data_IF_370830679412
#
_entry.id   IF_370830679412
#
_cell.length_a   1.000
_cell.length_b   1.000
_cell.length_c   1.000
_cell.angle_alpha   90.00
_cell.angle_beta   90.00
_cell.angle_gamma   90.00
#
_symmetry.space_group_name_H-M   'P 1'
#
loop_
_entity.id
_entity.type
_entity.pdbx_description
1 polymer ?
#
# COMPACT_ATOMS: atom_id res chain seq x y z
N UNK A 1 -0.83 -13.74 -3.41
CA UNK A 1 0.70 -12.94 -3.40
C UNK A 1 1.39 -14.29 -4.00
N UNK A 2 2.53 -13.77 -5.12
CA UNK A 2 3.34 -14.74 -6.00
C UNK A 2 4.88 -14.46 -5.48
N UNK A 3 5.68 -15.31 -4.76
CA UNK A 3 6.93 -14.30 -4.26
C UNK A 3 7.40 -15.02 -5.66
N UNK A 4 7.75 -13.87 -6.76
CA UNK A 4 9.08 -13.93 -7.00
C UNK A 4 10.62 -13.46 -7.02
N UNK A 5 11.82 -14.22 -7.25
CA UNK A 5 13.29 -13.07 -7.05
C UNK A 5 13.09 -12.71 -5.74
N UNK A 6 12.13 -12.24 -4.67
CA UNK A 6 12.74 -11.65 -3.27
C UNK A 6 11.63 -10.51 -3.57
N UNK A 7 10.64 -10.40 -4.80
CA UNK A 7 9.42 -9.05 -4.82
C UNK A 7 8.05 -9.47 -4.53
N UNK A 8 7.02 -8.40 -4.17
CA UNK A 8 5.75 -8.88 -3.70
C UNK A 8 5.01 -8.51 -4.83
N UNK A 9 4.40 -9.39 -5.44
CA UNK A 9 3.27 -8.16 -6.42
C UNK A 9 1.85 -8.48 -5.72
N UNK A 10 1.29 -7.06 -5.65
CA UNK A 10 0.04 -6.70 -5.28
C UNK A 10 -0.88 -6.51 -6.47
N UNK A 11 -1.63 -6.81 -7.25
CA UNK A 11 -3.32 -6.62 -7.52
C UNK A 11 -4.31 -6.83 -8.20
N UNK A 12 -4.72 -5.78 -7.23
CA UNK A 12 -6.31 -5.20 -7.48
C UNK A 12 -7.30 -5.40 -8.19
N UNK A 13 -8.57 -5.44 -8.20
CA UNK A 13 -9.47 -6.07 -8.93
C UNK A 13 -9.94 -4.73 -9.66
N UNK A 14 -10.08 -4.59 -10.90
CA UNK A 14 -9.91 -3.29 -11.69
C UNK A 14 -11.49 -2.91 -11.23
N UNK A 15 -12.33 -3.62 -11.30
CA UNK A 15 -14.04 -3.69 -10.86
C UNK A 15 -14.53 -4.31 -9.90
N UNK A 16 -15.89 -3.59 -9.67
CA UNK A 16 -16.55 -4.77 -9.03
C UNK A 16 -17.26 -6.24 -9.53
N UNK A 17 -17.10 -6.02 -10.45
CA UNK A 17 -17.20 -7.31 -10.99
C UNK A 17 -16.29 -8.10 -11.43
N UNK A 18 -14.70 -7.57 -11.66
CA UNK A 18 -14.25 -8.65 -11.42
C UNK A 18 -13.57 -9.22 -9.84
N UNK A 19 -13.76 -8.30 -9.01
CA UNK A 19 -13.88 -8.76 -7.81
C UNK A 19 -14.82 -9.95 -7.45
N UNK A 20 -15.66 -9.52 -7.76
CA UNK A 20 -17.40 -10.39 -7.61
C UNK A 20 -17.65 -11.76 -8.02
N UNK A 21 -16.75 -12.01 -9.75
CA UNK A 21 -16.26 -13.26 -10.51
C UNK A 21 -15.25 -13.98 -9.84
N UNK A 22 -14.01 -13.27 -9.06
CA UNK A 22 -12.80 -13.75 -8.37
C UNK A 22 -13.44 -14.30 -7.26
N UNK A 23 -14.48 -13.75 -6.16
CA UNK A 23 -14.92 -14.18 -5.03
C UNK A 23 -16.94 -14.29 -5.04
N UNK A 24 -17.02 -15.08 -5.68
CA UNK A 24 -18.91 -14.99 -6.06
C UNK A 24 -19.65 -15.24 -4.63
N UNK A 25 -18.82 -15.82 -3.66
CA UNK A 25 -19.57 -15.70 -2.45
C UNK A 25 -19.12 -14.73 -1.37
N UNK A 26 -18.48 -13.86 -1.76
CA UNK A 26 -18.73 -12.64 -0.54
C UNK A 26 -19.94 -11.70 -0.78
N UNK A 27 -20.11 -11.09 0.32
CA UNK A 27 -20.93 -10.39 0.35
C UNK A 27 -21.48 -8.79 0.39
N UNK A 28 -19.85 -8.36 0.03
CA UNK A 28 -19.40 -7.01 -0.37
C UNK A 28 -20.58 -6.55 -1.68
N UNK A 29 -20.83 -5.59 -1.18
CA UNK A 29 -21.81 -5.15 -2.42
C UNK A 29 -21.01 -4.07 -3.33
N UNK A 30 -21.67 -3.46 -4.59
CA UNK A 30 -20.75 -2.76 -5.19
C UNK A 30 -20.11 -1.27 -4.82
N UNK A 31 -21.19 -0.61 -4.04
CA UNK A 31 -21.57 0.68 -2.94
C UNK A 31 -20.52 0.46 -2.17
N UNK A 32 -20.25 -0.58 -1.25
CA UNK A 32 -19.26 -0.92 -0.44
C UNK A 32 -17.88 -1.38 -0.91
N UNK A 33 -17.79 -1.63 -2.21
CA UNK A 33 -16.41 -2.00 -3.15
C UNK A 33 -15.99 -0.31 -3.40
N UNK A 34 -16.80 0.34 -4.09
CA UNK A 34 -16.77 1.44 -4.46
C UNK A 34 -15.95 2.27 -3.11
N UNK A 35 -17.27 2.44 -1.86
CA UNK A 35 -16.99 3.31 -0.91
C UNK A 35 -15.81 3.56 0.03
N UNK A 36 -15.10 2.00 -0.49
CA UNK A 36 -13.97 1.41 0.02
C UNK A 36 -12.94 2.33 -0.51
N UNK A 37 -12.88 3.25 -1.74
CA UNK A 37 -11.95 3.27 -2.00
C UNK A 37 -11.97 4.75 -3.11
N UNK A 38 -13.63 5.33 -2.57
CA UNK A 38 -14.35 6.35 -3.17
C UNK A 38 -13.38 7.67 -2.36
N UNK A 39 -12.82 7.40 -1.32
CA UNK A 39 -12.26 8.59 -0.67
C UNK A 39 -10.86 8.17 -1.39
N UNK A 40 -9.78 9.39 -2.10
CA UNK A 40 -8.49 9.09 -2.00
C UNK A 40 -8.03 9.08 -0.58
N UNK A 41 -8.46 9.82 0.11
CA UNK A 41 -7.51 9.53 1.57
C UNK A 41 -7.31 8.26 1.91
N UNK A 42 -8.30 6.85 1.38
CA UNK A 42 -7.98 5.57 1.53
C UNK A 42 -7.08 5.28 0.60
N UNK A 43 -7.27 5.43 -0.85
CA UNK A 43 -6.05 4.79 -1.62
C UNK A 43 -4.90 5.40 -1.36
N UNK A 44 -4.71 6.73 -0.91
CA UNK A 44 -3.30 7.39 -0.02
C UNK A 44 -2.72 6.39 0.94
N UNK A 45 -3.87 5.94 1.78
CA UNK A 45 -3.33 5.31 3.20
C UNK A 45 -2.80 4.00 2.56
N UNK A 46 -3.66 3.29 1.88
CA UNK A 46 -3.32 2.16 1.21
C UNK A 46 -1.93 1.69 0.72
N UNK A 47 -1.33 2.86 -0.13
CA UNK A 47 -0.18 2.95 -1.00
C UNK A 47 0.87 3.08 -0.05
N UNK A 48 0.39 4.16 1.06
CA UNK A 48 1.26 4.22 1.81
C UNK A 48 1.73 3.47 3.08
N UNK A 49 0.61 2.72 3.53
CA UNK A 49 0.52 1.96 4.43
C UNK A 49 1.86 0.54 4.31
N UNK A 50 0.59 -0.26 2.71
CA UNK A 50 0.78 -1.28 3.17
C UNK A 50 2.36 -2.11 2.42
N UNK A 51 2.79 -1.11 1.25
CA UNK A 51 4.50 -2.32 0.66
C UNK A 51 5.03 -1.22 2.17
N UNK A 52 5.25 -0.17 2.63
CA UNK A 52 6.15 -0.39 3.92
C UNK A 52 6.02 -1.57 4.93
N UNK A 53 4.45 -2.10 5.54
CA UNK A 53 4.30 -2.72 6.26
C UNK A 53 5.21 -4.12 5.61
N UNK A 54 4.82 -4.40 4.63
CA UNK A 54 5.36 -5.59 4.07
C UNK A 54 6.45 -5.84 3.69
N UNK A 55 7.61 -4.74 3.69
CA UNK A 55 9.12 -4.27 3.66
C UNK A 55 9.65 -4.75 4.96
N UNK A 56 8.61 -4.48 5.73
CA UNK A 56 9.25 -4.47 7.60
C UNK A 56 9.17 -5.93 8.28
N UNK A 57 7.82 -6.66 7.51
CA UNK A 57 6.88 -8.01 7.74
C UNK A 57 8.11 -8.91 7.16
N UNK A 58 8.83 -8.80 5.86
CA UNK A 58 9.54 -9.99 5.09
C UNK A 58 10.88 -9.22 5.12
N UNK A 59 12.08 -9.64 5.74
CA UNK A 59 13.24 -9.25 5.69
C UNK A 59 13.84 -9.72 4.33
N UNK A 60 13.07 -10.63 3.61
CA UNK A 60 13.59 -11.40 2.24
C UNK A 60 13.17 -10.39 1.64
N UNK A 61 12.12 -9.60 1.46
CA UNK A 61 11.78 -8.87 0.03
C UNK A 61 12.72 -7.56 -0.29
N UNK A 62 12.44 -7.40 -1.19
CA UNK A 62 13.44 -6.36 -1.73
C UNK A 62 12.50 -5.41 -2.23
N UNK A 63 11.63 -5.43 -2.61
CA UNK A 63 10.31 -4.77 -3.27
C UNK A 63 8.99 -5.25 -3.50
N UNK A 64 8.02 -4.03 -3.27
CA UNK A 64 6.74 -4.43 -3.17
C UNK A 64 5.67 -3.29 -4.36
N UNK A 65 5.18 -4.21 -5.55
CA UNK A 65 4.41 -3.75 -6.28
C UNK A 65 3.31 -3.56 -5.84
N UNK A 66 2.37 -2.69 -6.23
CA UNK A 66 0.68 -2.49 -6.17
C UNK A 66 0.00 -1.92 -7.11
N UNK A 67 -0.63 -2.42 -7.68
CA UNK A 67 -1.12 -1.63 -9.09
C UNK A 67 -3.38 -1.81 -8.69
N UNK A 68 -3.83 -0.78 -8.75
CA UNK A 68 -5.05 -0.36 -8.25
C UNK A 68 -5.56 0.41 -9.59
N UNK A 69 -6.38 -0.27 -10.43
CA UNK A 69 -7.39 0.52 -11.28
C UNK A 69 -8.65 1.08 -10.49
N UNK A 70 -8.80 2.27 -10.54
CA UNK A 70 -10.13 2.79 -9.79
C UNK A 70 -10.71 3.56 -10.64
N UNK A 71 -11.93 3.87 -10.69
CA UNK A 71 -12.69 5.20 -11.35
C UNK A 71 -12.08 5.46 -13.06
N UNK A 72 -11.49 4.65 -13.91
CA UNK A 72 -10.78 5.23 -15.03
C UNK A 72 -9.52 5.77 -14.94
N UNK A 73 -9.06 5.80 -13.23
CA UNK A 73 -7.53 5.33 -13.36
C UNK A 73 -6.54 4.64 -12.97
N UNK A 74 -5.27 4.53 -12.64
CA UNK A 74 -4.44 3.28 -12.24
C UNK A 74 -3.42 3.64 -11.58
N UNK A 75 -3.26 3.92 -10.60
CA UNK A 75 -2.48 3.91 -9.01
C UNK A 75 -1.85 2.42 -9.14
N UNK A 76 -0.05 2.73 -9.12
CA UNK A 76 1.06 2.50 -9.55
C UNK A 76 1.98 2.93 -8.68
N UNK A 77 1.98 1.81 -7.13
CA UNK A 77 3.94 1.81 -7.03
C UNK A 77 4.88 0.52 -6.75
N UNK A 78 5.91 0.96 -7.16
CA UNK A 78 6.96 -0.17 -7.26
C UNK A 78 8.10 0.49 -5.83
N UNK A 79 7.56 -0.10 -4.69
CA UNK A 79 8.46 0.74 -3.15
C UNK A 79 9.59 -0.52 -3.19
N UNK A 80 11.09 0.09 -3.19
CA UNK A 80 12.13 -0.87 -2.95
C UNK A 80 12.35 -0.67 -1.38
N UNK A 81 12.71 -1.97 -0.48
CA UNK A 81 13.52 -0.75 0.70
C UNK A 81 14.35 -0.03 0.52
N UNK A 82 15.48 0.16 -0.04
CA UNK A 82 16.39 0.74 -0.21
C UNK A 82 15.97 2.33 -0.33
N UNK A 83 14.90 2.63 -1.06
CA UNK A 83 14.58 3.83 -1.38
C UNK A 83 13.23 4.27 -0.57
N UNK A 84 12.99 3.54 0.39
CA UNK A 84 12.12 3.47 1.77
C UNK A 84 13.16 4.38 2.54
N UNK A 85 13.98 2.62 2.94
CA UNK A 85 15.08 3.61 4.37
C UNK A 85 15.68 5.21 4.12
N UNK A 86 15.98 5.24 2.78
CA UNK A 86 16.60 6.85 2.52
C UNK A 86 15.74 7.66 2.45
N UNK A 87 14.32 7.68 2.26
CA UNK A 87 13.46 8.84 2.08
C UNK A 87 13.34 8.71 3.84
N UNK A 88 12.86 7.78 4.69
CA UNK A 88 12.65 7.98 6.16
C UNK A 88 14.12 8.26 6.81
N UNK A 89 15.19 8.02 6.18
CA UNK A 89 16.38 7.94 7.05
C UNK A 89 16.79 6.89 8.05
N UNK A 90 15.84 5.96 8.34
CA UNK A 90 15.71 4.59 8.90
C UNK A 90 15.38 3.65 8.40
N UNK A 91 15.90 2.69 8.88
CA UNK A 91 15.69 1.08 8.34
C UNK A 91 14.06 1.08 8.95
N UNK A 92 13.09 0.66 8.06
CA UNK A 92 11.97 0.30 8.33
C UNK A 92 11.94 -1.12 8.85
N UNK A 93 12.77 -2.67 8.71
CA UNK A 93 12.45 -3.44 8.85
C UNK A 93 13.42 -3.59 10.48
N UNK A 94 13.26 -2.71 10.89
CA UNK A 94 14.19 -2.53 12.39
C UNK A 94 12.92 -2.02 13.39
N UNK A 95 11.55 -1.85 13.00
CA UNK A 95 10.57 -1.06 13.50
C UNK A 95 9.51 -2.28 13.57
N UNK A 96 9.20 -2.41 14.90
CA UNK A 96 8.11 -3.44 15.50
C UNK A 96 7.04 -3.00 16.43
N UNK A 97 6.12 -3.78 16.10
CA UNK A 97 4.50 -3.79 17.07
C UNK A 97 5.15 -3.72 18.20
N UNK A 98 5.68 -4.29 19.02
CA UNK A 98 5.53 -4.99 20.64
C UNK A 98 6.51 -3.75 21.05
N UNK A 99 7.10 -2.56 20.30
CA UNK A 99 7.70 -1.74 21.09
C UNK A 99 7.11 -0.46 20.41
N UNK A 100 5.96 -0.62 20.13
CA UNK A 100 5.29 0.70 19.58
C UNK A 100 6.29 1.57 18.35
N UNK A 101 7.38 1.25 17.93
CA UNK A 101 8.48 1.87 17.42
C UNK A 101 7.86 1.96 15.93
N UNK A 102 6.96 0.77 15.09
CA UNK A 102 6.27 0.85 14.02
C UNK A 102 5.37 2.02 14.06
N UNK A 103 4.83 2.29 15.13
CA UNK A 103 3.41 2.94 15.15
C UNK A 103 3.93 4.49 15.40
N UNK A 104 4.79 4.87 16.09
CA UNK A 104 5.45 6.16 16.62
C UNK A 104 6.07 6.61 15.09
N UNK A 105 7.62 5.75 14.95
CA UNK A 105 8.45 6.59 13.80
C UNK A 105 7.95 6.00 12.06
N UNK A 106 6.44 5.55 12.13
CA UNK A 106 6.21 5.20 10.97
C UNK A 106 4.46 5.73 10.47
N UNK A 107 3.71 4.83 11.30
CA UNK A 107 2.10 5.02 11.02
C UNK A 107 1.62 6.49 10.88
N UNK A 108 1.91 6.67 12.29
CA UNK A 108 1.93 8.24 13.11
C UNK A 108 2.17 9.58 11.99
N UNK A 109 3.37 9.21 11.82
CA UNK A 109 3.81 10.49 11.27
C UNK A 109 3.65 10.18 9.52
N UNK A 110 3.00 9.10 9.00
CA UNK A 110 3.53 8.76 7.50
C UNK A 110 1.66 8.51 7.02
N UNK A 111 1.32 8.08 7.90
CA UNK A 111 -0.07 7.28 7.65
C UNK A 111 -1.41 8.36 8.03
N UNK A 112 -1.14 8.65 9.19
CA UNK A 112 -2.13 9.41 9.87
C UNK A 112 -1.89 10.80 9.76
N UNK A 113 -0.56 11.37 9.56
CA UNK A 113 -0.51 12.70 8.63
C UNK A 113 -0.82 13.01 7.66
N UNK A 114 -1.99 13.84 7.62
CA UNK A 114 -2.23 13.86 6.12
C UNK A 114 -1.28 14.56 5.06
N UNK A 115 -0.56 15.70 5.89
CA UNK A 115 0.74 16.55 4.91
C UNK A 115 1.54 15.20 4.43
N UNK A 116 2.54 14.55 5.04
CA UNK A 116 3.27 13.66 5.04
C UNK A 116 2.81 12.48 4.15
N UNK A 117 2.32 12.21 4.56
CA UNK A 117 1.28 10.47 3.54
C UNK A 117 0.79 11.29 2.12
N UNK A 118 0.22 12.56 1.75
CA UNK A 118 0.21 13.18 0.48
C UNK A 118 1.54 13.09 -0.01
N UNK A 119 2.47 13.99 0.36
CA UNK A 119 4.29 13.81 0.09
C UNK A 119 4.34 12.27 0.01
N UNK A 120 4.56 11.35 0.74
CA UNK A 120 4.85 10.34 0.53
C UNK A 120 4.28 9.61 -1.25
N UNK A 121 2.82 9.81 -0.73
CA UNK A 121 2.02 9.39 -2.00
C UNK A 121 2.67 9.88 -3.22
N UNK A 122 2.56 11.40 -3.48
CA UNK A 122 3.19 11.49 -4.51
C UNK A 122 4.54 11.48 -4.97
N UNK A 123 5.47 11.43 -3.84
CA UNK A 123 6.90 10.67 -4.35
C UNK A 123 7.03 9.16 -4.90
N UNK A 124 5.83 8.52 -4.36
CA UNK A 124 5.96 6.68 -5.01
C UNK A 124 5.08 6.21 -5.44
N UNK A 125 4.07 6.94 -5.63
CA UNK A 125 3.13 6.44 -6.79
C UNK A 125 2.74 7.27 -7.74
N UNK A 126 2.65 7.06 -8.64
CA UNK A 126 2.05 7.20 -10.25
C UNK A 126 0.95 6.67 -10.58
N UNK A 127 -0.02 8.13 -11.03
CA UNK A 127 -1.42 7.88 -10.95
C UNK A 127 -1.51 8.11 -13.05
N UNK A 128 -2.08 7.49 -13.55
CA UNK A 128 -2.28 7.08 -14.80
C UNK A 128 -3.75 6.94 -15.52
#
# INVERSE_FOLDING_TARGET
MKLNNKDAEITFHDSFASYKSAKPDSNVTEEQYKQYFSTGDAIEKMFVSEPARLLRQFPDLNAVKMTLPFEGKTYNINLDRKSLNSHLEFKIENLKVEDKSWVKKFNDPYVYNKAKRKAFFTKFVTVQ
#
